data_IF_504016447298
#
_entry.id   IF_504016447298
#
_cell.length_a   1.000
_cell.length_b   1.000
_cell.length_c   1.000
_cell.angle_alpha   90.00
_cell.angle_beta   90.00
_cell.angle_gamma   90.00
#
_symmetry.space_group_name_H-M   'P 1'
#
loop_
_entity.id
_entity.type
_entity.pdbx_description
1 polymer ?
#
# COMPACT_ATOMS: atom_id res chain seq x y z
N UNK A 1 22.88 -22.11 -13.84
CA UNK A 1 22.75 -20.45 -14.03
C UNK A 1 21.48 -21.11 -13.93
N UNK A 2 20.64 -20.47 -13.15
CA UNK A 2 19.27 -20.54 -13.10
C UNK A 2 18.35 -18.99 -13.34
N UNK A 3 17.83 -18.88 -14.60
CA UNK A 3 17.20 -17.43 -14.77
C UNK A 3 16.30 -17.24 -13.41
N UNK A 4 16.54 -15.96 -12.95
CA UNK A 4 15.55 -15.08 -12.13
C UNK A 4 14.28 -15.09 -12.88
N UNK A 5 13.50 -15.86 -13.13
CA UNK A 5 12.02 -14.77 -14.04
C UNK A 5 11.61 -13.79 -13.26
N UNK A 6 12.31 -12.39 -13.50
CA UNK A 6 11.82 -11.30 -13.28
C UNK A 6 9.98 -11.09 -13.22
N UNK A 7 9.06 -11.44 -11.95
CA UNK A 7 7.81 -11.26 -12.36
C UNK A 7 7.41 -10.05 -13.24
N UNK A 8 6.68 -9.27 -13.86
CA UNK A 8 6.44 -8.04 -14.64
C UNK A 8 6.61 -7.22 -13.76
N UNK A 9 6.71 -5.87 -13.74
CA UNK A 9 6.54 -5.43 -12.95
C UNK A 9 5.63 -3.97 -14.47
N UNK A 10 4.46 -4.52 -13.70
CA UNK A 10 3.46 -3.30 -13.85
C UNK A 10 3.77 -1.75 -14.65
N UNK A 11 3.50 -1.52 -15.40
CA UNK A 11 3.83 0.19 -15.87
C UNK A 11 2.61 0.76 -14.99
N UNK A 12 2.71 1.90 -14.30
CA UNK A 12 1.73 2.69 -14.09
C UNK A 12 0.90 3.27 -14.82
N UNK A 13 -0.23 2.88 -14.46
CA UNK A 13 -1.48 3.41 -15.71
C UNK A 13 -2.20 4.16 -14.78
N UNK A 14 -2.26 4.94 -15.66
CA UNK A 14 -3.19 6.86 -14.95
C UNK A 14 -4.33 6.92 -15.80
N UNK A 15 -5.56 6.60 -14.73
CA UNK A 15 -7.09 6.91 -14.96
C UNK A 15 -7.25 8.34 -14.85
N UNK A 16 -6.83 9.35 -15.47
CA UNK A 16 -7.21 10.98 -15.30
C UNK A 16 -8.69 11.46 -15.04
N UNK A 17 -9.45 10.59 -15.04
CA UNK A 17 -11.27 11.35 -15.56
C UNK A 17 -11.42 10.59 -13.73
N UNK A 18 -11.05 9.37 -13.45
CA UNK A 18 -10.89 9.18 -12.01
C UNK A 18 -10.25 9.49 -11.10
N UNK A 19 -9.27 10.00 -11.49
CA UNK A 19 -8.32 10.42 -10.61
C UNK A 19 -7.30 9.69 -9.91
N UNK A 20 -6.55 8.36 -10.60
CA UNK A 20 -6.39 7.11 -10.30
C UNK A 20 -4.96 6.86 -11.05
N UNK A 21 -3.98 6.67 -9.88
CA UNK A 21 -2.76 6.08 -10.83
C UNK A 21 -2.52 4.35 -10.21
N UNK A 22 -2.58 3.45 -11.07
CA UNK A 22 -2.44 1.87 -10.51
C UNK A 22 -0.70 1.55 -11.07
N UNK A 23 -0.64 0.39 -10.08
CA UNK A 23 0.80 -0.22 -10.33
C UNK A 23 0.16 -1.61 -9.86
N UNK A 24 0.28 -2.97 -10.75
CA UNK A 24 0.15 -4.05 -10.27
C UNK A 24 1.16 -4.65 -10.59
N UNK A 25 1.34 -6.03 -9.46
CA UNK A 25 2.45 -7.20 -9.41
C UNK A 25 1.76 -7.99 -8.62
N UNK A 26 2.48 -8.98 -9.69
CA UNK A 26 2.40 -10.77 -8.88
C UNK A 26 3.12 -11.23 -7.78
N UNK A 27 2.84 -11.10 -6.73
CA UNK A 27 3.37 -11.77 -5.05
C UNK A 27 3.24 -13.79 -5.22
N UNK A 28 4.24 -13.97 -5.21
CA UNK A 28 3.92 -15.88 -4.82
C UNK A 28 3.64 -15.72 -2.97
N UNK A 29 2.31 -15.42 -2.78
CA UNK A 29 1.69 -15.59 -1.49
C UNK A 29 0.17 -15.92 -2.09
N UNK A 30 -0.41 -15.95 -0.73
CA UNK A 30 -2.25 -16.25 -0.28
C UNK A 30 -2.52 -14.56 -0.36
N UNK A 31 -3.63 -13.76 -0.62
CA UNK A 31 -3.94 -13.08 -0.25
C UNK A 31 -4.03 -12.68 1.20
N UNK A 32 -4.30 -13.94 2.28
CA UNK A 32 -4.10 -13.21 3.80
C UNK A 32 -2.73 -13.01 3.85
N UNK A 33 -1.92 -14.02 3.83
CA UNK A 33 -0.33 -13.63 3.72
C UNK A 33 -0.06 -11.78 3.31
N UNK A 34 -0.39 -11.75 2.46
CA UNK A 34 -0.01 -10.10 1.61
C UNK A 34 -0.67 -9.40 2.55
N UNK A 35 -1.75 -9.65 3.23
CA UNK A 35 -2.92 -9.06 3.58
C UNK A 35 -2.25 -8.46 4.69
N UNK A 36 -1.80 -9.46 5.31
CA UNK A 36 -1.35 -9.57 7.09
C UNK A 36 -0.19 -8.82 7.09
N UNK A 37 1.01 -8.86 6.00
CA UNK A 37 1.96 -7.67 5.64
C UNK A 37 1.42 -6.48 5.42
N UNK A 38 0.49 -6.19 4.94
CA UNK A 38 -0.07 -4.50 4.69
C UNK A 38 -0.24 -4.28 5.89
N UNK A 39 -1.49 -5.08 6.51
CA UNK A 39 -2.14 -4.75 7.65
C UNK A 39 -1.31 -4.50 9.10
N UNK A 40 0.17 -4.88 9.30
CA UNK A 40 1.40 -4.99 9.98
C UNK A 40 2.29 -3.40 9.60
N UNK A 41 1.99 -2.51 10.46
CA UNK A 41 2.82 -1.06 10.33
C UNK A 41 4.06 -1.57 10.35
N UNK A 42 4.27 -2.56 11.37
CA UNK A 42 6.16 -2.20 11.52
C UNK A 42 7.14 -2.60 10.12
N UNK A 43 6.04 -3.59 8.94
CA UNK A 43 6.12 -3.73 7.61
C UNK A 43 6.44 -2.88 6.93
N UNK A 44 6.56 -1.84 7.25
CA UNK A 44 5.87 -0.90 5.51
C UNK A 44 6.89 -0.55 5.49
N UNK A 45 8.17 -0.27 5.99
CA UNK A 45 9.26 0.26 5.31
C UNK A 45 9.97 -1.05 4.71
N UNK A 46 9.95 -2.26 4.89
CA UNK A 46 10.13 -3.35 4.16
C UNK A 46 9.40 -3.19 2.43
N UNK A 47 7.98 -2.96 2.29
CA UNK A 47 7.37 -2.87 1.13
C UNK A 47 7.26 -1.86 0.70
N UNK A 48 7.83 -0.64 1.08
CA UNK A 48 8.24 0.82 0.35
C UNK A 48 8.73 0.72 -0.97
N UNK A 49 8.34 0.73 -1.76
CA UNK A 49 9.03 1.32 -2.97
C UNK A 49 10.08 2.08 -3.48
N UNK A 50 9.32 3.07 -2.58
CA UNK A 50 9.82 4.24 -2.60
C UNK A 50 11.34 4.88 -1.95
N UNK A 51 11.60 4.11 -0.88
CA UNK A 51 12.35 4.51 0.07
C UNK A 51 12.05 5.87 0.40
N UNK A 52 11.03 6.57 0.67
CA UNK A 52 10.69 7.13 1.80
C UNK A 52 9.88 7.02 3.06
N UNK A 53 9.73 5.83 3.32
CA UNK A 53 9.47 5.21 4.62
C UNK A 53 10.74 4.66 4.96
N UNK A 54 10.49 4.86 6.62
CA UNK A 54 11.89 5.27 7.36
C UNK A 54 11.55 3.89 8.56
N UNK A 55 10.30 3.77 8.52
CA UNK A 55 9.67 3.18 10.01
C UNK A 55 8.58 3.80 10.64
N UNK A 56 7.94 3.19 11.41
CA UNK A 56 6.82 3.81 12.59
C UNK A 56 6.81 4.29 13.39
N UNK A 57 5.99 5.31 13.80
CA UNK A 57 6.39 6.50 15.11
C UNK A 57 5.05 5.72 16.19
N UNK A 58 4.02 5.85 15.90
CA UNK A 58 3.20 4.84 16.88
C UNK A 58 2.12 3.93 15.98
N UNK A 59 1.44 2.98 16.37
CA UNK A 59 0.47 2.27 15.35
C UNK A 59 0.09 0.90 16.43
N UNK A 60 -1.47 0.59 16.29
CA UNK A 60 -1.34 -0.68 16.85
C UNK A 60 -0.82 -1.75 16.12
N UNK A 61 -0.81 -2.71 16.58
CA UNK A 61 0.27 -3.82 16.34
C UNK A 61 -0.34 -4.52 15.11
N UNK A 62 -1.39 -4.42 14.57
CA UNK A 62 -2.31 -4.65 13.61
C UNK A 62 -3.50 -4.07 13.23
N UNK A 63 -3.58 -3.28 11.98
CA UNK A 63 -4.33 -2.08 11.42
C UNK A 63 -5.74 -2.67 11.29
N UNK A 64 -6.87 -2.01 11.49
CA UNK A 64 -8.13 -2.27 11.33
C UNK A 64 -8.89 -0.88 10.85
N UNK A 65 -10.20 -1.26 9.80
CA UNK A 65 -10.89 -0.50 10.11
C UNK A 65 -11.02 1.16 11.03
N UNK A 66 -10.67 2.11 10.54
CA UNK A 66 -10.51 3.63 11.38
C UNK A 66 -9.17 3.33 12.51
N UNK A 67 -8.48 2.41 12.27
CA UNK A 67 -7.17 3.09 12.95
C UNK A 67 -6.41 3.81 12.17
N UNK A 68 -5.44 4.42 13.81
CA UNK A 68 -4.63 5.33 13.10
C UNK A 68 -3.33 4.94 13.35
N UNK A 69 -2.29 4.92 12.22
CA UNK A 69 -1.10 4.83 12.25
C UNK A 69 -0.05 5.73 12.12
N UNK A 70 0.95 6.30 12.81
CA UNK A 70 1.95 6.98 12.24
C UNK A 70 3.59 6.52 11.39
N UNK A 71 3.73 7.07 10.59
CA UNK A 71 5.27 6.62 9.68
C UNK A 71 6.19 8.08 10.00
N UNK A 72 7.48 7.68 10.16
CA UNK A 72 8.11 8.33 9.74
C UNK A 72 9.19 8.63 8.28
N UNK A 73 8.98 9.85 7.62
CA UNK A 73 9.41 9.50 6.09
C UNK A 73 10.32 10.63 5.82
N UNK A 74 11.28 10.36 4.76
CA UNK A 74 12.31 11.26 4.44
C UNK A 74 12.10 11.24 2.91
N UNK A 75 12.06 12.55 2.67
CA UNK A 75 12.71 12.62 0.89
C UNK A 75 13.34 14.06 1.25
N UNK A 76 14.26 14.35 1.03
CA UNK A 76 15.43 15.29 0.59
C UNK A 76 15.36 15.68 2.25
N UNK A 77 14.11 16.10 3.39
CA UNK A 77 14.05 16.55 4.43
C UNK A 77 13.22 15.61 5.19
N UNK A 78 13.39 15.56 6.63
CA UNK A 78 12.62 14.31 7.28
C UNK A 78 11.37 14.60 7.65
N UNK A 79 9.78 14.12 7.72
CA UNK A 79 8.67 14.11 7.81
C UNK A 79 8.06 13.37 8.57
N UNK A 80 6.91 13.55 9.06
CA UNK A 80 5.97 12.80 9.74
C UNK A 80 4.96 12.99 8.89
N UNK A 81 4.22 11.45 9.17
CA UNK A 81 2.81 11.52 8.39
C UNK A 81 1.79 10.46 9.56
N UNK A 82 0.55 10.49 9.63
CA UNK A 82 -0.18 10.02 10.26
C UNK A 82 -1.31 9.56 9.41
N UNK A 83 -1.61 8.65 9.39
CA UNK A 83 -2.73 7.79 8.63
C UNK A 83 -4.06 7.59 9.31
N UNK A 84 -5.38 7.13 8.29
CA UNK A 84 -6.13 6.45 9.19
C UNK A 84 -6.71 5.70 8.00
N UNK A 85 -6.75 4.04 8.14
CA UNK A 85 -7.64 3.07 7.81
C UNK A 85 -9.32 3.69 7.43
N UNK A 86 -9.40 3.57 6.04
CA UNK A 86 -10.68 4.02 5.75
C UNK A 86 -11.11 2.77 4.99
N UNK A 87 -10.47 2.01 4.41
CA UNK A 87 -11.09 1.03 3.75
C UNK A 87 -10.48 -0.29 4.35
N UNK A 88 -11.17 -1.40 4.73
CA UNK A 88 -10.83 -2.62 5.16
C UNK A 88 -11.75 -3.51 4.87
N UNK A 89 -11.16 -4.85 3.87
CA UNK A 89 -11.99 -5.95 3.22
C UNK A 89 -10.81 -7.05 3.49
N UNK A 90 -10.62 -7.75 4.36
CA UNK A 90 -9.82 -8.55 4.92
C UNK A 90 -9.65 -9.40 3.83
N UNK A 91 -8.10 -9.81 3.95
CA UNK A 91 -7.91 -10.27 2.54
C UNK A 91 -7.73 -9.96 1.08
N UNK A 92 -8.90 -8.88 0.94
CA UNK A 92 -8.68 -8.11 -0.32
C UNK A 92 -8.54 -6.84 -0.79
N UNK A 93 -8.90 -6.17 0.52
CA UNK A 93 -8.47 -4.78 -0.08
C UNK A 93 -8.07 -4.24 1.41
N UNK A 94 -7.41 -3.51 1.36
CA UNK A 94 -7.12 -1.98 2.27
C UNK A 94 -6.63 -0.70 1.60
N UNK A 95 -7.12 0.45 2.81
CA UNK A 95 -6.81 1.81 1.96
C UNK A 95 -6.88 2.55 3.53
N UNK A 96 -5.82 3.56 3.17
CA UNK A 96 -5.56 4.98 4.34
C UNK A 96 -5.24 5.93 3.45
N UNK A 97 -5.69 7.44 3.81
CA UNK A 97 -5.28 8.56 4.21
C UNK A 97 -4.89 8.95 4.91
N UNK A 98 -4.25 10.30 4.15
CA UNK A 98 -3.64 10.89 5.34
C UNK A 98 -4.03 12.43 5.63
N UNK A 99 -3.98 13.67 6.19
CA UNK A 99 -4.25 15.08 5.88
C UNK A 99 -5.07 15.86 4.81
N UNK A 100 -3.92 15.51 3.54
CA UNK A 100 -4.58 15.57 2.34
C UNK A 100 -5.33 15.12 1.64
N UNK A 101 -6.15 14.17 2.28
CA UNK A 101 -7.73 13.60 1.55
C UNK A 101 -7.38 12.46 0.65
N UNK A 102 -6.15 12.27 -0.01
CA UNK A 102 -5.93 11.02 -1.11
C UNK A 102 -5.19 9.72 -0.33
N UNK A 103 -6.40 8.79 -1.22
CA UNK A 103 -6.45 7.20 -0.18
C UNK A 103 -4.97 6.78 -1.18
N UNK A 104 -4.34 5.86 -0.47
CA UNK A 104 -3.24 4.69 -1.01
C UNK A 104 -3.93 4.00 -0.81
N UNK A 105 -4.69 2.86 -1.57
CA UNK A 105 -5.20 1.30 -1.57
C UNK A 105 -4.46 0.16 -2.40
N UNK A 106 -4.40 -0.74 -1.52
CA UNK A 106 -3.98 -2.22 -2.06
C UNK A 106 -5.60 -2.77 -2.12
N UNK A 107 -5.60 -3.53 -3.55
CA UNK A 107 -6.46 -4.47 -4.07
C UNK A 107 -5.67 -6.03 -4.11
N UNK A 108 -6.19 -7.04 -3.59
CA UNK A 108 -5.95 -8.22 -3.67
C UNK A 108 -6.41 -9.52 -4.65
N UNK A 109 -5.64 -9.43 -5.46
CA UNK A 109 -6.97 -10.93 -5.95
C UNK A 109 -6.20 -11.65 -6.18
N UNK A 110 -6.70 -12.76 -5.69
CA UNK A 110 -6.17 -14.12 -5.81
C UNK A 110 -5.83 -14.79 -7.63
N UNK A 111 -4.95 -15.34 -8.05
CA UNK A 111 -4.46 -15.83 -9.23
C UNK A 111 -4.22 -17.17 -8.95
N UNK A 112 -3.51 -18.03 -10.19
CA UNK A 112 -3.03 -19.19 -9.74
C UNK A 112 -1.66 -18.87 -9.51
N UNK A 113 -1.21 -19.61 -8.16
CA UNK A 113 0.22 -19.63 -7.65
C UNK A 113 -0.01 -18.39 -7.22
N UNK A 114 -0.56 -17.34 -6.68
CA UNK A 114 -0.69 -16.57 -5.93
C UNK A 114 -1.67 -15.52 -5.64
N UNK A 115 -0.98 -14.06 -5.20
CA UNK A 115 -1.88 -12.93 -5.66
C UNK A 115 -1.14 -11.57 -6.64
N UNK A 116 -2.46 -11.27 -7.37
CA UNK A 116 -2.09 -10.25 -7.92
C UNK A 116 -2.49 -8.55 -6.96
N UNK A 117 -1.17 -8.17 -6.72
CA UNK A 117 -1.84 -7.11 -5.80
C UNK A 117 -1.61 -5.85 -6.60
N UNK A 118 -2.64 -4.86 -6.42
CA UNK A 118 -2.69 -3.95 -6.70
C UNK A 118 -2.59 -2.62 -6.47
N UNK A 119 -1.34 -1.86 -6.61
CA UNK A 119 -1.91 -0.35 -5.46
C UNK A 119 -2.04 0.27 -6.33
N UNK A 120 -2.83 1.20 -5.89
CA UNK A 120 -4.20 2.41 -6.03
C UNK A 120 -3.46 3.74 -5.44
N UNK A 121 -3.08 4.57 -6.08
CA UNK A 121 -3.17 6.19 -5.25
C UNK A 121 -4.44 6.84 -6.16
N UNK A 122 -5.02 6.90 -5.12
CA UNK A 122 -7.28 7.78 -5.34
C UNK A 122 -6.47 9.33 -5.10
N UNK A 123 -6.49 10.29 -5.90
CA UNK A 123 -6.26 11.41 -5.83
C UNK A 123 -7.57 12.05 -6.01
N UNK A 124 -8.51 11.71 -6.51
CA UNK A 124 -10.02 11.74 -6.32
C UNK A 124 -10.22 12.78 -5.18
N UNK A 125 -10.20 12.17 -4.01
CA UNK A 125 -10.87 12.82 -2.85
C UNK A 125 -9.54 14.12 -1.72
N UNK A 126 -8.96 14.43 -2.66
CA UNK A 126 -7.69 15.69 -2.36
C UNK A 126 -8.46 16.71 -1.75
N UNK A 127 -7.97 17.30 -0.49
CA UNK A 127 -8.61 18.21 0.08
C UNK A 127 -7.64 19.52 -0.26
N UNK A 128 -7.83 20.13 -1.13
CA UNK A 128 -7.56 21.31 -1.53
C UNK A 128 -8.04 22.18 -0.96
#
# INVERSE_FOLDING_TARGET
MTNASQAPQGTPAHDPARKIVSVSQFVPATPQQVFDVLANPQMHSVIDGSGSVRGQLHAPARLSLGAKFGMSMRLGVPYRITNVVVEFDEARQIGWRHFGGHVWRYLLTAVEGGTLVTEQFDYSTNRA
#
